data_IF_876943370802
#
_entry.id   IF_876943370802
#
_cell.length_a   1.000
_cell.length_b   1.000
_cell.length_c   1.000
_cell.angle_alpha   90.00
_cell.angle_beta   90.00
_cell.angle_gamma   90.00
#
_symmetry.space_group_name_H-M   'P 1'
#
loop_
_entity.id
_entity.type
_entity.pdbx_description
1 polymer ?
#
# COMPACT_ATOMS: atom_id res chain seq x y z
N UNK A 1 48.85 -0.73 20.61
CA UNK A 1 50.32 -2.54 20.84
C UNK A 1 48.81 -3.18 21.96
N UNK A 2 48.88 -4.42 21.03
CA UNK A 2 48.12 -5.67 21.84
C UNK A 2 48.70 -6.42 23.21
N UNK A 3 48.40 -6.86 23.60
CA UNK A 3 47.39 -8.19 23.14
C UNK A 3 46.26 -8.48 24.35
N UNK A 4 45.21 -9.23 23.54
CA UNK A 4 45.02 -10.71 23.67
C UNK A 4 44.97 -11.46 24.85
N UNK A 5 43.64 -11.98 25.19
CA UNK A 5 43.75 -13.18 25.96
C UNK A 5 42.26 -13.75 25.74
N UNK A 6 42.32 -15.38 24.90
CA UNK A 6 41.23 -16.39 24.74
C UNK A 6 41.45 -16.70 26.62
N UNK A 7 39.88 -17.32 26.47
CA UNK A 7 40.17 -18.52 27.69
C UNK A 7 38.43 -18.88 27.13
N UNK A 8 38.31 -20.37 26.77
CA UNK A 8 37.07 -21.02 27.08
C UNK A 8 37.09 -21.64 28.13
N UNK A 9 35.41 -21.70 28.89
CA UNK A 9 35.46 -23.04 29.48
C UNK A 9 33.72 -23.31 29.54
N UNK A 10 33.75 -24.42 29.23
CA UNK A 10 33.43 -25.90 29.18
C UNK A 10 32.64 -26.22 30.51
N UNK A 11 31.52 -26.20 31.14
CA UNK A 11 30.73 -27.25 31.88
C UNK A 11 29.23 -27.01 31.80
N UNK A 12 28.84 -28.49 31.66
CA UNK A 12 28.58 -29.15 32.63
C UNK A 12 27.52 -29.64 33.40
N UNK A 13 26.52 -30.61 33.44
CA UNK A 13 25.25 -31.00 33.64
C UNK A 13 25.36 -31.21 34.91
N UNK A 14 23.73 -30.76 35.48
CA UNK A 14 23.92 -31.51 36.96
C UNK A 14 22.35 -32.13 37.11
N UNK A 15 22.68 -33.59 36.89
CA UNK A 15 21.67 -34.54 37.28
C UNK A 15 21.12 -34.83 38.86
N UNK A 16 19.98 -34.14 39.39
CA UNK A 16 19.55 -34.93 40.73
C UNK A 16 18.84 -36.19 40.64
N UNK A 17 18.94 -37.03 41.26
CA UNK A 17 18.10 -38.28 41.81
C UNK A 17 17.22 -37.80 42.73
N UNK A 18 16.63 -38.27 42.67
CA UNK A 18 15.54 -38.73 43.88
C UNK A 18 14.43 -39.84 43.85
N UNK A 19 14.86 -40.79 44.87
CA UNK A 19 14.48 -42.43 44.43
C UNK A 19 13.00 -42.17 45.71
N UNK A 20 12.09 -43.35 45.05
CA UNK A 20 10.82 -43.96 45.87
C UNK A 20 9.67 -42.97 46.33
N UNK A 21 8.04 -43.74 46.36
CA UNK A 21 7.80 -45.05 46.16
C UNK A 21 6.27 -44.97 46.19
N UNK A 22 5.70 -46.29 45.24
CA UNK A 22 4.01 -46.86 46.35
C UNK A 22 3.28 -46.24 45.07
N UNK A 23 3.36 -47.16 44.21
CA UNK A 23 1.87 -47.95 43.86
C UNK A 23 0.88 -47.60 42.75
N UNK A 24 0.93 -48.64 41.62
CA UNK A 24 -0.56 -48.65 41.39
C UNK A 24 -0.78 -48.26 39.68
N UNK A 25 -0.98 -49.67 38.85
CA UNK A 25 -1.08 -48.94 37.52
C UNK A 25 -0.62 -48.80 36.07
N UNK A 26 0.11 -49.56 35.49
CA UNK A 26 0.88 -49.22 34.51
C UNK A 26 0.43 -48.77 33.24
N UNK A 27 0.09 -47.46 32.85
CA UNK A 27 0.23 -46.74 31.81
C UNK A 27 1.09 -45.67 31.50
N UNK A 28 2.66 -46.49 31.34
CA UNK A 28 3.80 -45.54 30.68
C UNK A 28 3.14 -45.38 29.64
N UNK A 29 2.52 -44.21 28.92
CA UNK A 29 2.41 -43.21 27.92
C UNK A 29 3.95 -43.19 27.44
N UNK A 30 4.31 -44.29 26.66
CA UNK A 30 5.66 -44.18 26.15
C UNK A 30 5.27 -43.00 25.09
N UNK A 31 5.80 -41.91 25.02
CA UNK A 31 5.42 -40.78 24.07
C UNK A 31 6.80 -41.22 23.69
N UNK A 32 6.00 -41.99 21.89
CA UNK A 32 6.58 -42.58 20.47
C UNK A 32 7.45 -41.34 20.23
N UNK A 33 8.82 -42.01 20.08
CA UNK A 33 9.08 -40.59 18.84
C UNK A 33 8.78 -40.19 18.31
N UNK A 34 7.71 -38.95 18.16
CA UNK A 34 7.15 -38.41 16.57
C UNK A 34 7.80 -38.97 15.64
N UNK A 35 7.80 -39.73 14.58
CA UNK A 35 8.33 -39.43 13.36
C UNK A 35 8.09 -38.24 12.48
N UNK A 36 8.88 -37.69 12.13
CA UNK A 36 8.65 -35.96 11.41
C UNK A 36 7.69 -36.52 10.32
N UNK A 37 6.16 -35.81 10.22
CA UNK A 37 5.90 -35.68 9.42
C UNK A 37 6.11 -35.15 8.16
N UNK A 38 5.44 -35.96 7.06
CA UNK A 38 6.28 -34.88 5.61
C UNK A 38 5.34 -33.55 5.99
N UNK A 39 6.01 -32.45 5.03
CA UNK A 39 5.58 -31.03 5.25
C UNK A 39 5.74 -30.29 3.59
N UNK A 40 4.70 -29.97 3.48
CA UNK A 40 5.09 -28.70 2.23
C UNK A 40 4.83 -27.03 2.95
N UNK A 41 5.10 -26.26 1.91
CA UNK A 41 4.84 -25.06 1.79
C UNK A 41 3.44 -24.23 1.07
N UNK A 42 3.11 -23.49 2.03
CA UNK A 42 2.25 -22.20 1.32
C UNK A 42 2.74 -21.12 1.45
N UNK A 43 2.40 -20.43 0.23
CA UNK A 43 2.51 -19.04 0.20
C UNK A 43 1.02 -18.36 0.10
N UNK A 44 0.81 -17.46 0.62
CA UNK A 44 -0.16 -16.32 0.31
C UNK A 44 0.29 -15.21 -0.43
N UNK A 45 -0.43 -14.49 -1.54
CA UNK A 45 0.01 -13.29 -1.45
C UNK A 45 -1.03 -12.64 -1.49
N UNK A 46 -1.18 -11.14 -1.36
CA UNK A 46 -2.82 -10.42 -1.26
C UNK A 46 -2.25 -9.42 -2.77
N UNK A 47 -2.99 -9.92 -3.61
CA UNK A 47 -3.33 -8.93 -4.75
C UNK A 47 -4.37 -8.21 -5.22
N UNK A 48 -5.30 -8.26 -4.23
CA UNK A 48 -6.58 -7.07 -4.58
C UNK A 48 -6.27 -6.21 -4.15
N UNK A 49 -6.60 -5.12 -5.04
CA UNK A 49 -6.22 -3.58 -4.66
C UNK A 49 -7.25 -2.80 -4.13
N UNK A 50 -8.44 -2.98 -3.77
CA UNK A 50 -9.43 -2.57 -2.98
C UNK A 50 -10.05 -3.30 -1.93
N UNK A 51 -9.31 -4.40 -1.53
CA UNK A 51 -9.47 -5.51 -0.68
C UNK A 51 -8.89 -4.62 0.67
N UNK A 52 -9.65 -4.67 2.19
CA UNK A 52 -8.67 -3.75 3.21
C UNK A 52 -7.64 -5.41 3.43
N UNK A 53 -6.90 -5.02 4.04
CA UNK A 53 -5.53 -6.37 5.26
C UNK A 53 -6.52 -7.18 4.84
N UNK A 54 -6.11 -8.58 4.94
CA UNK A 54 -6.52 -10.01 5.12
C UNK A 54 -5.69 -10.59 5.85
N UNK A 55 -6.24 -11.63 6.85
CA UNK A 55 -6.27 -12.73 7.59
C UNK A 55 -5.71 -14.08 6.47
N UNK A 56 -4.98 -14.87 6.59
CA UNK A 56 -5.40 -16.25 6.43
C UNK A 56 -5.85 -17.18 7.24
N UNK A 57 -7.08 -17.41 7.15
CA UNK A 57 -6.78 -18.84 8.09
C UNK A 57 -7.42 -20.21 7.44
N UNK A 58 -6.28 -21.18 8.00
CA UNK A 58 -5.88 -22.53 7.52
C UNK A 58 -6.15 -23.64 8.33
N UNK A 59 -7.27 -24.74 8.19
CA UNK A 59 -7.78 -25.58 9.30
C UNK A 59 -8.72 -24.63 10.64
N UNK A 60 -9.12 -23.77 10.16
CA UNK A 60 -9.72 -22.39 11.39
C UNK A 60 -8.60 -22.08 12.39
N UNK A 61 -7.59 -21.95 12.16
CA UNK A 61 -6.36 -21.90 12.82
C UNK A 61 -5.83 -20.41 11.91
N UNK A 62 -5.61 -18.98 12.58
CA UNK A 62 -5.04 -17.97 12.20
C UNK A 62 -3.86 -17.96 12.04
N UNK A 63 -3.55 -17.92 10.85
CA UNK A 63 -1.73 -18.50 10.40
C UNK A 63 -0.95 -16.77 10.41
N UNK A 64 -1.26 -15.97 10.15
CA UNK A 64 -0.82 -15.05 9.34
C UNK A 64 -1.78 -13.74 10.30
N UNK A 65 -1.05 -12.75 10.72
CA UNK A 65 -1.34 -11.60 11.09
C UNK A 65 -1.42 -10.41 9.72
N UNK A 66 -2.37 -9.62 9.78
CA UNK A 66 -2.72 -8.53 8.73
C UNK A 66 -2.19 -8.64 7.47
N UNK A 67 -1.83 -9.55 6.32
CA UNK A 67 -1.43 -9.35 5.30
C UNK A 67 -1.64 -8.35 4.20
N UNK A 68 -1.02 -7.05 4.00
CA UNK A 68 -1.22 -6.02 3.50
C UNK A 68 -1.11 -6.59 2.22
N UNK A 69 -2.08 -5.61 1.03
CA UNK A 69 -2.09 -5.75 -0.06
C UNK A 69 -0.07 -5.37 -0.90
N UNK A 70 -0.61 -6.01 -1.66
CA UNK A 70 0.69 -6.70 -2.58
C UNK A 70 2.07 -7.38 -1.48
N UNK A 71 1.26 -7.93 -0.21
CA UNK A 71 2.13 -8.73 0.75
C UNK A 71 2.33 -10.16 0.96
N UNK A 72 3.04 -10.84 1.26
CA UNK A 72 3.42 -11.99 0.87
C UNK A 72 3.27 -12.77 2.13
N UNK A 73 2.72 -13.85 2.61
CA UNK A 73 3.42 -14.61 4.12
C UNK A 73 3.24 -16.18 3.28
N UNK A 74 4.49 -17.17 3.90
CA UNK A 74 4.85 -18.44 4.22
C UNK A 74 5.22 -18.61 4.77
N UNK A 75 4.36 -19.92 5.21
CA UNK A 75 4.28 -21.30 6.39
C UNK A 75 4.03 -22.74 5.91
N UNK A 76 4.77 -22.89 7.05
CA UNK A 76 4.89 -25.05 6.58
C UNK A 76 3.67 -25.73 7.13
N UNK A 77 3.28 -26.36 6.82
CA UNK A 77 2.37 -27.52 6.94
C UNK A 77 2.86 -28.74 6.70
N UNK A 78 2.11 -30.10 7.59
CA UNK A 78 2.17 -31.04 7.19
C UNK A 78 1.05 -31.92 6.01
N UNK A 79 1.31 -32.90 5.62
CA UNK A 79 0.65 -33.17 4.31
C UNK A 79 -0.40 -33.29 4.35
N UNK A 80 -1.95 -32.52 3.94
CA UNK A 80 -3.22 -33.03 4.04
C UNK A 80 -3.96 -31.96 3.16
N UNK A 81 -5.02 -31.91 3.00
CA UNK A 81 -5.94 -30.92 2.70
C UNK A 81 -6.46 -30.30 3.98
N UNK A 82 -6.54 -28.69 3.67
CA UNK A 82 -6.75 -28.00 4.73
C UNK A 82 -7.86 -26.98 4.26
N UNK A 83 -9.05 -26.51 4.73
CA UNK A 83 -9.86 -25.41 4.14
C UNK A 83 -8.79 -24.54 4.13
N UNK A 84 -9.24 -23.23 3.37
CA UNK A 84 -8.42 -21.88 3.88
C UNK A 84 -10.03 -20.86 3.94
N UNK A 85 -9.38 -20.08 4.35
CA UNK A 85 -10.25 -18.95 4.31
C UNK A 85 -9.71 -17.90 4.49
N UNK A 86 -9.74 -16.29 3.93
CA UNK A 86 -9.55 -15.07 4.01
C UNK A 86 -10.62 -14.50 4.35
N UNK A 87 -9.99 -13.67 5.63
CA UNK A 87 -10.55 -12.60 6.23
C UNK A 87 -10.37 -10.96 6.18
N UNK A 88 -10.81 -10.07 5.53
CA UNK A 88 -10.59 -8.45 5.58
C UNK A 88 -11.09 -8.07 6.70
N UNK A 89 -9.76 -7.29 7.12
CA UNK A 89 -9.88 -6.43 8.53
C UNK A 89 -10.36 -5.47 8.00
N UNK A 90 -11.76 -5.35 8.88
CA UNK A 90 -12.54 -3.96 8.31
C UNK A 90 -12.46 -2.89 9.39
N UNK A 91 -13.22 -1.63 9.84
CA UNK A 91 -13.47 -0.82 10.83
C UNK A 91 -14.71 -1.46 11.39
N UNK A 92 -15.01 -1.64 12.63
CA UNK A 92 -16.10 -2.55 13.12
C UNK A 92 -16.09 -4.07 13.78
N UNK A 93 -15.07 -4.92 12.43
CA UNK A 93 -14.93 -5.83 12.97
C UNK A 93 -14.63 -6.95 11.32
N UNK A 94 -13.86 -7.83 11.70
CA UNK A 94 -13.29 -9.05 10.32
C UNK A 94 -14.84 -9.63 9.62
N UNK A 95 -14.59 -9.34 8.40
CA UNK A 95 -14.91 -10.01 7.38
C UNK A 95 -14.80 -10.99 6.66
N UNK A 96 -15.11 -12.75 6.59
CA UNK A 96 -14.38 -13.12 5.60
C UNK A 96 -14.87 -13.04 4.76
N UNK A 97 -13.61 -12.44 3.43
CA UNK A 97 -13.95 -12.87 2.17
C UNK A 97 -13.79 -13.65 1.40
N UNK A 98 -13.19 -14.92 1.62
CA UNK A 98 -13.08 -16.09 0.99
C UNK A 98 -13.18 -16.97 2.00
N UNK A 99 -14.78 -18.22 2.07
CA UNK A 99 -15.45 -18.16 0.67
C UNK A 99 -16.40 -16.97 1.23
N UNK A 100 -16.78 -16.85 -0.57
CA UNK A 100 -18.29 -15.71 -0.06
C UNK A 100 -19.31 -16.89 0.59
N UNK A 101 -20.24 -15.28 1.04
CA UNK A 101 -21.07 -15.41 2.02
C UNK A 101 -21.91 -16.98 1.73
N UNK A 102 -22.08 -18.12 2.14
CA UNK A 102 -22.75 -19.38 2.16
C UNK A 102 -22.11 -20.21 1.06
N UNK A 103 -20.56 -19.87 0.65
CA UNK A 103 -20.08 -20.94 0.24
C UNK A 103 -19.41 -21.35 1.49
N UNK A 104 -18.73 -23.48 0.60
CA UNK A 104 -17.68 -23.71 1.93
C UNK A 104 -16.53 -23.33 1.09
N UNK A 105 -15.73 -23.41 2.24
CA UNK A 105 -14.63 -22.67 2.91
C UNK A 105 -13.56 -23.75 1.16
N UNK A 106 -12.72 -23.28 0.27
CA UNK A 106 -12.02 -23.94 -0.82
C UNK A 106 -10.38 -24.89 -0.09
N UNK A 107 -10.75 -25.85 -0.65
CA UNK A 107 -9.63 -26.73 0.10
C UNK A 107 -8.55 -26.86 -0.66
N UNK A 108 -7.43 -26.37 -0.14
CA UNK A 108 -6.15 -26.72 -0.62
C UNK A 108 -5.24 -27.77 -0.38
N UNK A 109 -4.89 -28.58 -0.81
CA UNK A 109 -4.16 -29.64 -0.97
C UNK A 109 -2.74 -29.70 -0.86
N UNK A 110 -1.83 -30.23 0.37
CA UNK A 110 -0.50 -29.60 0.37
C UNK A 110 0.04 -31.22 0.55
N UNK A 111 1.32 -31.39 -0.79
CA UNK A 111 2.03 -32.86 -0.81
C UNK A 111 3.28 -32.43 -0.15
N UNK A 112 4.11 -33.32 -0.19
CA UNK A 112 5.50 -33.42 0.63
C UNK A 112 6.42 -33.07 -0.21
N UNK A 113 7.12 -32.34 0.00
CA UNK A 113 7.59 -31.45 -0.85
C UNK A 113 7.67 -30.06 -2.01
N UNK A 114 6.18 -29.65 -1.48
CA UNK A 114 5.01 -28.98 -2.35
C UNK A 114 5.38 -27.77 -2.13
N UNK A 115 5.33 -26.30 -3.05
CA UNK A 115 4.74 -25.07 -3.03
C UNK A 115 3.33 -25.52 -3.22
N UNK A 116 2.90 -24.84 -2.61
CA UNK A 116 1.14 -24.51 -3.03
C UNK A 116 1.49 -22.80 -2.64
N UNK A 117 1.20 -21.93 -3.87
CA UNK A 117 0.85 -20.13 -3.62
C UNK A 117 -0.36 -19.98 -3.92
N UNK A 118 -0.89 -19.23 -2.94
CA UNK A 118 -2.40 -18.80 -3.27
C UNK A 118 -2.58 -17.27 -3.40
N UNK A 119 -2.94 -16.79 -4.46
CA UNK A 119 -2.90 -15.44 -5.09
C UNK A 119 -3.91 -15.10 -4.70
N UNK A 120 -4.56 -13.80 -3.98
CA UNK A 120 -5.73 -13.53 -4.26
C UNK A 120 -6.10 -12.18 -4.74
N UNK A 121 -6.67 -12.56 -6.00
CA UNK A 121 -6.53 -11.64 -7.35
C UNK A 121 -7.84 -11.09 -7.68
N UNK A 122 -8.07 -9.71 -8.10
CA UNK A 122 -9.43 -9.21 -8.34
C UNK A 122 -10.40 -8.24 -7.44
N UNK A 123 -10.93 -7.13 -7.67
CA UNK A 123 -11.79 -6.60 -6.24
C UNK A 123 -12.16 -7.30 -5.70
N UNK A 124 -12.72 -6.65 -4.45
CA UNK A 124 -13.73 -7.53 -3.28
C UNK A 124 -14.86 -8.09 -3.97
N UNK A 125 -15.71 -6.89 -4.88
CA UNK A 125 -16.34 -7.78 -5.79
C UNK A 125 -16.77 -8.82 -6.66
N UNK A 126 -15.66 -9.22 -6.99
CA UNK A 126 -15.38 -10.12 -7.54
C UNK A 126 -13.90 -11.08 -7.33
N UNK A 127 -13.17 -11.01 -6.34
CA UNK A 127 -12.58 -11.74 -5.58
C UNK A 127 -11.94 -13.38 -5.53
N UNK A 128 -11.16 -13.80 -6.60
CA UNK A 128 -11.05 -15.15 -6.64
C UNK A 128 -9.51 -15.52 -6.15
N UNK A 129 -9.42 -16.63 -6.06
CA UNK A 129 -7.87 -17.59 -5.40
C UNK A 129 -7.35 -18.28 -6.59
N UNK A 130 -6.01 -17.62 -6.91
CA UNK A 130 -5.45 -18.67 -8.13
C UNK A 130 -4.80 -19.38 -7.50
N UNK A 131 -4.61 -20.64 -7.31
CA UNK A 131 -3.65 -21.94 -6.80
C UNK A 131 -2.82 -22.27 -7.91
N UNK A 132 -1.60 -21.55 -7.68
CA UNK A 132 0.03 -22.64 -8.09
C UNK A 132 0.76 -23.70 -7.00
N UNK A 133 0.64 -25.29 -7.60
CA UNK A 133 1.32 -26.04 -6.90
C UNK A 133 2.60 -26.57 -7.90
N UNK A 134 3.85 -26.57 -7.41
CA UNK A 134 5.11 -27.03 -7.67
C UNK A 134 5.58 -27.66 -7.05
N UNK A 135 6.71 -28.51 -7.28
CA UNK A 135 7.95 -29.03 -6.69
C UNK A 135 9.24 -28.67 -7.14
N UNK A 136 9.42 -27.09 -6.68
CA UNK A 136 10.42 -26.50 -7.83
C UNK A 136 11.96 -27.78 -7.34
N UNK A 137 12.74 -27.72 -8.34
CA UNK A 137 14.08 -28.29 -8.01
C UNK A 137 14.91 -27.41 -7.68
N UNK A 138 16.04 -27.87 -7.05
CA UNK A 138 17.17 -26.94 -6.62
C UNK A 138 17.26 -26.30 -7.51
N UNK A 139 18.26 -24.66 -7.73
CA UNK A 139 18.13 -23.91 -8.97
C UNK A 139 19.90 -24.03 -8.62
N UNK A 140 20.89 -23.30 -9.69
CA UNK A 140 22.20 -22.84 -9.95
C UNK A 140 22.12 -21.68 -9.22
N UNK A 141 23.66 -21.53 -8.66
CA UNK A 141 24.01 -20.11 -8.47
C UNK A 141 23.89 -18.86 -9.17
N UNK A 142 23.98 -19.71 -10.79
CA UNK A 142 24.16 -18.46 -11.73
C UNK A 142 23.22 -18.63 -12.46
N UNK A 143 21.70 -19.06 -12.11
CA UNK A 143 20.61 -19.37 -12.79
C UNK A 143 19.41 -19.04 -12.07
N UNK A 144 17.97 -18.41 -12.81
CA UNK A 144 16.89 -17.56 -11.81
C UNK A 144 16.31 -18.20 -12.82
N UNK A 145 14.85 -18.68 -12.20
CA UNK A 145 13.83 -19.35 -12.21
C UNK A 145 12.78 -18.10 -12.29
N UNK A 146 11.87 -18.31 -13.02
CA UNK A 146 11.03 -17.24 -13.19
C UNK A 146 9.39 -17.98 -13.95
N UNK A 147 8.56 -17.95 -12.62
CA UNK A 147 6.76 -18.05 -13.11
C UNK A 147 6.45 -16.69 -12.98
N UNK A 148 5.60 -16.91 -14.77
CA UNK A 148 4.86 -15.72 -14.86
C UNK A 148 3.33 -16.03 -14.28
N UNK A 149 2.60 -15.15 -14.36
CA UNK A 149 1.19 -15.23 -13.69
C UNK A 149 0.65 -13.33 -13.97
N UNK A 150 -0.60 -14.15 -14.66
CA UNK A 150 -1.50 -13.01 -15.06
C UNK A 150 -2.64 -12.75 -14.09
N UNK A 151 -2.81 -12.00 -13.06
CA UNK A 151 -3.39 -11.71 -11.89
C UNK A 151 -3.96 -9.97 -11.61
N UNK A 152 -4.17 -9.85 -12.46
CA UNK A 152 -4.94 -8.57 -12.98
C UNK A 152 -6.22 -8.47 -13.53
N UNK A 153 -7.62 -8.86 -13.37
CA UNK A 153 -8.63 -9.61 -14.23
C UNK A 153 -9.13 -8.31 -15.06
N UNK A 154 -8.91 -7.29 -14.60
CA UNK A 154 -9.57 -6.19 -15.68
C UNK A 154 -8.75 -5.70 -16.69
N UNK A 155 -7.53 -6.24 -16.65
CA UNK A 155 -6.50 -6.33 -17.74
C UNK A 155 -6.85 -7.43 -18.99
N UNK A 156 -6.90 -7.18 -19.99
CA UNK A 156 -7.13 -8.13 -20.98
C UNK A 156 -6.04 -8.99 -21.15
N UNK A 157 -6.02 -10.20 -22.46
CA UNK A 157 -5.01 -10.88 -22.40
C UNK A 157 -3.82 -9.99 -23.00
N UNK A 158 -2.52 -10.40 -22.33
CA UNK A 158 -1.08 -9.99 -23.17
C UNK A 158 -0.35 -11.09 -23.56
N UNK A 159 0.46 -10.66 -24.38
CA UNK A 159 2.13 -11.08 -24.64
C UNK A 159 3.15 -10.25 -23.60
N UNK A 160 4.03 -11.29 -23.02
CA UNK A 160 5.31 -10.90 -22.02
C UNK A 160 6.10 -11.42 -22.68
N UNK A 161 7.29 -10.26 -22.82
CA UNK A 161 8.55 -10.77 -23.55
C UNK A 161 9.56 -10.00 -22.69
N UNK A 162 10.86 -10.99 -22.40
CA UNK A 162 12.00 -10.73 -21.45
C UNK A 162 12.90 -11.00 -22.47
N UNK A 163 13.49 -9.84 -22.72
CA UNK A 163 15.27 -9.25 -23.22
C UNK A 163 15.76 -8.70 -22.28
N UNK A 164 17.50 -8.66 -22.98
CA UNK A 164 18.80 -7.88 -22.36
C UNK A 164 18.20 -6.45 -22.54
N UNK A 165 18.54 -5.97 -22.26
CA UNK A 165 18.60 -4.28 -21.63
C UNK A 165 18.82 -3.81 -23.28
N UNK A 166 18.34 -3.04 -23.19
CA UNK A 166 18.00 -2.28 -25.08
C UNK A 166 18.11 -2.62 -26.37
N UNK A 167 17.77 -4.31 -26.22
CA UNK A 167 17.51 -5.53 -27.62
C UNK A 167 16.09 -4.90 -28.01
N UNK A 168 15.55 -4.97 -28.85
CA UNK A 168 14.34 -5.06 -29.65
C UNK A 168 13.64 -5.90 -29.05
N UNK A 169 12.19 -5.82 -28.84
CA UNK A 169 11.12 -7.16 -28.99
C UNK A 169 11.58 -7.80 -30.03
N UNK A 170 11.90 -9.49 -29.27
CA UNK A 170 12.17 -10.54 -30.28
C UNK A 170 10.71 -11.08 -30.21
N UNK A 171 10.40 -12.61 -30.01
CA UNK A 171 9.66 -13.58 -29.69
C UNK A 171 9.30 -12.96 -28.53
N UNK A 172 7.40 -13.11 -28.37
CA UNK A 172 7.03 -13.07 -26.95
C UNK A 172 7.12 -14.57 -25.99
N UNK A 173 7.50 -14.41 -24.91
CA UNK A 173 7.89 -15.50 -23.83
C UNK A 173 6.36 -16.54 -24.03
N UNK A 174 5.22 -16.01 -23.97
CA UNK A 174 3.52 -16.15 -24.06
C UNK A 174 2.53 -15.43 -24.24
N UNK A 175 1.24 -15.94 -24.26
CA UNK A 175 0.22 -15.17 -24.47
C UNK A 175 -0.41 -15.85 -22.90
N UNK A 176 -1.08 -14.55 -22.45
CA UNK A 176 -1.40 -15.02 -20.68
C UNK A 176 -2.80 -14.15 -20.67
N UNK A 177 -4.17 -15.02 -20.67
CA UNK A 177 -4.83 -14.58 -19.78
C UNK A 177 -5.02 -14.60 -18.83
N UNK A 178 -6.23 -13.53 -17.93
CA UNK A 178 -6.28 -13.76 -16.27
C UNK A 178 -5.98 -15.28 -15.92
N UNK A 179 -5.36 -15.14 -14.76
CA UNK A 179 -5.28 -16.94 -13.83
C UNK A 179 -4.13 -17.65 -15.13
N UNK A 180 -3.86 -17.90 -16.11
CA UNK A 180 -3.47 -18.14 -16.79
C UNK A 180 -1.10 -17.99 -16.49
N UNK A 181 -0.70 -18.86 -16.52
CA UNK A 181 0.49 -19.16 -16.14
C UNK A 181 1.77 -19.40 -17.26
N UNK A 182 2.94 -19.31 -17.10
CA UNK A 182 3.77 -20.33 -18.28
C UNK A 182 3.70 -21.33 -17.96
N UNK A 183 4.13 -21.72 -19.82
CA UNK A 183 3.66 -23.09 -20.06
C UNK A 183 5.22 -23.58 -20.78
N UNK A 184 6.13 -24.62 -20.49
CA UNK A 184 6.03 -25.05 -18.97
C UNK A 184 5.69 -23.83 -17.62
N UNK A 185 5.52 -24.87 -16.89
CA UNK A 185 5.41 -23.33 -15.31
C UNK A 185 6.52 -22.52 -15.06
N UNK A 186 7.82 -22.89 -15.24
CA UNK A 186 8.47 -21.90 -15.34
C UNK A 186 9.87 -21.77 -16.58
N UNK A 187 10.22 -20.97 -16.70
CA UNK A 187 11.58 -20.46 -17.65
C UNK A 187 12.94 -20.32 -16.55
N UNK A 188 14.22 -20.69 -17.04
CA UNK A 188 15.15 -20.66 -16.06
C UNK A 188 16.05 -19.80 -17.10
N UNK A 189 16.55 -18.83 -16.50
CA UNK A 189 17.62 -18.15 -17.32
C UNK A 189 18.43 -17.52 -16.48
N UNK A 190 19.94 -17.20 -17.27
CA UNK A 190 20.98 -16.93 -16.51
C UNK A 190 20.73 -15.80 -15.58
N UNK A 191 21.74 -15.68 -14.88
CA UNK A 191 22.08 -14.44 -13.71
C UNK A 191 22.12 -12.61 -14.58
N UNK A 192 21.60 -11.89 -14.60
CA UNK A 192 21.59 -10.68 -14.94
C UNK A 192 20.63 -9.00 -14.87
N UNK A 193 20.53 -8.73 -15.74
CA UNK A 193 20.04 -7.53 -16.19
C UNK A 193 19.27 -8.33 -17.61
N UNK A 194 17.95 -7.75 -17.15
CA UNK A 194 16.77 -7.74 -18.06
C UNK A 194 16.30 -6.81 -17.69
N UNK A 195 15.17 -6.95 -19.42
CA UNK A 195 13.97 -5.81 -19.26
C UNK A 195 12.37 -7.02 -19.40
N UNK A 196 11.41 -6.71 -18.53
CA UNK A 196 10.43 -6.95 -19.15
C UNK A 196 9.20 -6.63 -19.97
N UNK A 197 8.81 -6.61 -20.67
CA UNK A 197 7.94 -5.95 -21.44
C UNK A 197 6.17 -6.78 -21.90
N UNK A 198 5.28 -5.69 -21.35
CA UNK A 198 3.72 -6.63 -21.58
C UNK A 198 3.10 -5.66 -22.98
N UNK A 199 2.85 -6.57 -24.21
CA UNK A 199 1.99 -5.78 -24.98
C UNK A 199 1.02 -6.55 -25.48
N UNK A 200 0.12 -5.96 -26.03
CA UNK A 200 -1.48 -6.34 -26.50
C UNK A 200 -1.26 -7.79 -27.39
N UNK A 201 -2.06 -8.59 -27.33
CA UNK A 201 -1.70 -9.54 -28.61
C UNK A 201 -1.80 -9.34 -30.19
N UNK A 202 -1.00 -9.57 -31.00
CA UNK A 202 -0.79 -9.16 -32.24
C UNK A 202 -0.49 -7.91 -32.75
N UNK A 203 -0.30 -7.07 -31.55
CA UNK A 203 0.32 -5.64 -31.57
C UNK A 203 2.12 -5.18 -30.86
N UNK A 204 2.83 -6.16 -31.25
CA UNK A 204 4.07 -6.17 -30.70
C UNK A 204 4.71 -4.74 -30.03
N UNK A 205 4.68 -3.62 -31.12
CA UNK A 205 4.76 -2.08 -31.09
C UNK A 205 3.88 -1.55 -30.05
N UNK A 206 3.38 -1.83 -29.58
CA UNK A 206 1.88 -1.68 -28.22
C UNK A 206 2.61 -1.55 -27.21
N UNK A 207 3.87 -1.42 -26.82
CA UNK A 207 4.03 -2.02 -25.01
C UNK A 207 2.97 -0.89 -24.23
N UNK A 208 2.22 -1.85 -23.28
CA UNK A 208 1.45 -1.14 -22.68
C UNK A 208 1.83 -1.40 -20.40
N UNK A 209 3.02 -2.01 -21.21
CA UNK A 209 3.82 -1.32 -19.41
C UNK A 209 5.48 -2.56 -19.69
N UNK A 210 6.45 -1.63 -19.12
CA UNK A 210 8.36 -1.74 -19.36
C UNK A 210 8.71 -1.43 -18.26
N UNK A 211 9.71 -2.60 -17.07
CA UNK A 211 9.98 -2.78 -16.59
C UNK A 211 10.93 -1.80 -15.97
N UNK A 212 11.70 -1.44 -17.57
CA UNK A 212 13.02 -0.88 -17.29
C UNK A 212 14.01 -2.50 -17.19
N UNK A 213 15.18 -1.34 -17.04
CA UNK A 213 16.48 -2.45 -16.52
C UNK A 213 16.26 -3.22 -15.15
N UNK A 214 16.25 -4.53 -15.03
CA UNK A 214 16.22 -5.43 -13.35
C UNK A 214 17.31 -6.43 -13.62
N UNK A 215 17.92 -6.02 -12.19
CA UNK A 215 18.91 -7.15 -11.91
C UNK A 215 18.58 -8.39 -11.81
N UNK A 216 18.07 -9.69 -12.23
CA UNK A 216 17.88 -10.91 -12.05
C UNK A 216 19.32 -11.48 -10.94
N UNK A 217 19.00 -11.72 -9.69
CA UNK A 217 20.39 -12.48 -9.20
C UNK A 217 20.49 -13.90 -9.15
N UNK A 218 21.40 -14.42 -9.67
CA UNK A 218 21.42 -16.11 -9.49
C UNK A 218 21.40 -16.69 -7.97
N UNK A 219 20.46 -17.87 -8.22
CA UNK A 219 19.62 -18.83 -7.36
C UNK A 219 18.54 -18.11 -6.82
N UNK A 220 17.95 -17.66 -7.51
CA UNK A 220 16.42 -16.61 -7.33
C UNK A 220 15.37 -17.51 -7.87
N UNK A 221 14.24 -17.77 -7.19
CA UNK A 221 13.44 -18.48 -7.89
C UNK A 221 11.97 -17.83 -7.35
N UNK A 222 11.36 -17.09 -8.58
CA UNK A 222 10.51 -15.80 -8.26
C UNK A 222 9.48 -16.31 -8.89
N UNK A 223 8.31 -16.08 -8.57
CA UNK A 223 7.09 -15.30 -8.76
C UNK A 223 6.75 -14.54 -9.65
N UNK A 224 6.53 -13.87 -10.71
CA UNK A 224 6.23 -12.39 -10.78
C UNK A 224 5.01 -12.63 -11.48
N UNK A 225 4.03 -11.74 -10.81
CA UNK A 225 2.49 -11.78 -11.05
C UNK A 225 2.62 -10.31 -11.60
N UNK A 226 1.53 -10.22 -12.38
CA UNK A 226 0.97 -8.80 -13.19
C UNK A 226 -0.24 -8.61 -12.66
N UNK A 227 -0.15 -7.80 -11.77
CA UNK A 227 -1.02 -7.50 -10.53
C UNK A 227 -2.00 -5.90 -10.78
N UNK A 228 -2.81 -5.83 -10.87
CA UNK A 228 -3.68 -3.73 -10.98
C UNK A 228 -2.79 -2.96 -10.71
N UNK A 229 -2.26 -2.17 -11.11
CA UNK A 229 -2.09 -0.98 -10.49
C UNK A 229 -2.81 -0.40 -9.83
N UNK A 230 -2.63 0.30 -8.79
CA UNK A 230 -3.19 1.42 -8.17
C UNK A 230 -2.57 2.60 -7.70
N UNK A 231 -1.21 2.66 -8.55
CA UNK A 231 -0.53 3.90 -8.24
C UNK A 231 -0.70 4.96 -9.93
N UNK A 232 -0.36 5.94 -9.89
CA UNK A 232 -0.40 6.70 -11.24
C UNK A 232 0.50 5.95 -13.06
N UNK A 233 0.02 6.76 -13.69
CA UNK A 233 -0.07 6.63 -14.68
C UNK A 233 -0.64 5.33 -15.88
N UNK A 234 -0.21 5.03 -16.95
CA UNK A 234 -1.20 4.51 -17.89
C UNK A 234 -1.03 3.30 -17.89
N UNK A 235 0.04 2.20 -17.41
CA UNK A 235 0.24 0.83 -17.39
C UNK A 235 -1.12 0.20 -16.36
N UNK A 236 -1.85 -0.24 -16.44
CA UNK A 236 -2.74 -1.24 -15.99
C UNK A 236 -2.43 -2.14 -14.62
N UNK A 237 -1.29 -2.41 -15.10
CA UNK A 237 -0.52 -3.74 -14.66
C UNK A 237 0.63 -2.91 -13.74
N UNK A 238 1.46 -3.28 -12.61
CA UNK A 238 2.57 -3.75 -12.01
C UNK A 238 3.38 -4.45 -11.78
N UNK A 239 4.75 -5.39 -11.79
CA UNK A 239 4.73 -6.36 -11.49
C UNK A 239 5.28 -6.54 -10.45
N UNK A 240 4.43 -7.65 -9.34
CA UNK A 240 4.79 -8.16 -8.04
C UNK A 240 5.95 -9.51 -8.68
N UNK A 241 7.00 -9.49 -8.25
CA UNK A 241 8.24 -10.72 -7.82
C UNK A 241 8.14 -11.11 -6.46
N UNK A 242 8.01 -12.43 -5.84
CA UNK A 242 7.99 -13.04 -4.99
C UNK A 242 9.36 -13.52 -4.48
N UNK A 243 10.09 -13.36 -3.83
CA UNK A 243 11.32 -14.54 -3.30
C UNK A 243 10.88 -15.30 -1.88
N UNK A 244 9.82 -15.32 -2.22
CA UNK A 244 9.05 -16.40 -0.89
C UNK A 244 9.02 -15.80 0.47
N UNK A 245 9.48 -14.67 0.82
CA UNK A 245 9.44 -14.09 2.05
C UNK A 245 9.41 -12.67 2.14
N UNK A 246 9.53 -12.38 0.96
CA UNK A 246 9.25 -10.92 0.49
C UNK A 246 8.85 -11.07 -1.07
N UNK A 247 8.04 -9.09 -1.00
CA UNK A 247 7.84 -8.98 -2.30
C UNK A 247 8.41 -7.99 -2.62
N UNK A 248 8.91 -7.66 -3.63
CA UNK A 248 8.86 -6.38 -4.80
C UNK A 248 8.63 -6.27 -6.21
N UNK A 249 7.78 -4.80 -6.31
CA UNK A 249 7.01 -4.04 -6.83
C UNK A 249 7.91 -3.38 -7.96
N UNK A 250 7.56 -3.38 -9.08
CA UNK A 250 8.53 -3.01 -10.39
C UNK A 250 6.93 -1.99 -11.21
N UNK A 251 7.11 -1.13 -11.22
CA UNK A 251 6.28 0.02 -12.17
C UNK A 251 6.88 0.21 -13.31
N UNK A 252 5.92 0.55 -14.38
CA UNK A 252 6.02 1.23 -15.64
C UNK A 252 7.13 2.19 -15.67
N UNK A 253 8.16 2.07 -16.82
CA UNK A 253 9.15 3.04 -16.40
C UNK A 253 8.81 4.59 -17.03
N UNK A 254 7.32 4.80 -17.96
CA UNK A 254 6.58 5.49 -17.54
C UNK A 254 5.98 6.21 -16.54
N UNK A 255 5.40 5.64 -15.58
CA UNK A 255 5.19 5.98 -14.60
C UNK A 255 5.37 7.25 -14.13
N UNK A 256 4.92 8.30 -14.10
CA UNK A 256 4.89 9.30 -13.59
C UNK A 256 5.17 9.78 -11.98
N UNK A 257 4.99 10.84 -11.53
CA UNK A 257 4.70 10.75 -10.14
C UNK A 257 3.56 11.95 -10.15
N UNK A 258 3.01 11.83 -9.10
CA UNK A 258 1.53 12.77 -9.33
C UNK A 258 1.57 14.03 -8.21
N UNK A 259 1.02 15.47 -8.27
CA UNK A 259 1.61 16.51 -7.53
C UNK A 259 0.07 17.13 -7.67
N UNK A 260 -0.74 17.03 -6.25
CA UNK A 260 -1.26 18.42 -6.40
C UNK A 260 -0.28 19.95 -5.69
N UNK A 261 -1.42 20.79 -6.19
CA UNK A 261 -1.24 21.87 -5.71
C UNK A 261 -2.30 22.99 -4.43
N UNK A 262 -2.15 22.89 -3.38
CA UNK A 262 -3.16 23.44 -2.13
C UNK A 262 -2.78 24.92 -1.84
N UNK A 263 -3.35 25.49 -2.09
CA UNK A 263 -3.28 27.24 -1.76
C UNK A 263 -3.96 27.23 -0.35
N UNK A 264 -3.03 27.52 0.49
CA UNK A 264 -3.47 27.34 2.08
C UNK A 264 -3.16 28.81 3.11
N UNK A 265 -2.84 29.60 2.43
CA UNK A 265 -1.96 30.99 2.56
C UNK A 265 -3.13 32.23 2.15
N UNK A 266 -3.61 32.48 3.60
CA UNK A 266 -4.69 33.28 3.36
C UNK A 266 -4.88 34.92 3.31
N UNK A 267 -3.86 35.12 3.79
CA UNK A 267 -3.52 36.76 3.09
C UNK A 267 -2.74 36.72 1.74
N UNK A 268 -2.12 35.94 1.37
CA UNK A 268 -1.72 35.92 0.13
C UNK A 268 -2.47 35.81 -1.28
N UNK A 269 -2.52 36.82 -2.40
CA UNK A 269 -2.97 36.68 -3.69
C UNK A 269 -3.08 35.78 -3.93
N UNK A 270 -3.93 35.30 -5.25
CA UNK A 270 -4.05 34.05 -5.95
C UNK A 270 -2.72 34.26 -6.91
N UNK A 271 -2.12 32.95 -6.92
CA UNK A 271 -0.59 32.48 -6.93
C UNK A 271 -0.73 31.72 -8.62
N UNK A 272 0.50 31.69 -9.35
CA UNK A 272 0.96 31.04 -10.48
C UNK A 272 2.23 30.08 -9.62
N UNK A 273 1.95 28.65 -9.97
CA UNK A 273 3.42 27.47 -9.90
C UNK A 273 4.31 27.89 -10.91
N UNK A 274 5.46 27.76 -10.53
CA UNK A 274 6.58 27.71 -11.95
C UNK A 274 7.00 26.44 -11.44
N UNK A 275 7.51 26.02 -12.62
CA UNK A 275 8.63 24.52 -12.39
C UNK A 275 10.03 24.88 -12.98
N UNK A 276 11.05 24.78 -12.61
CA UNK A 276 12.65 24.89 -12.94
C UNK A 276 13.01 26.13 -14.02
N UNK A 277 12.50 27.14 -13.40
CA UNK A 277 12.54 28.39 -13.96
C UNK A 277 11.63 29.07 -15.25
N UNK A 278 10.83 28.05 -15.61
CA UNK A 278 9.91 28.20 -17.02
C UNK A 278 9.11 28.91 -16.58
N UNK A 279 8.92 30.29 -16.41
CA UNK A 279 7.83 31.33 -16.27
C UNK A 279 6.98 31.74 -17.58
N UNK A 280 7.21 31.20 -18.83
CA UNK A 280 6.72 30.92 -19.86
C UNK A 280 5.56 29.83 -19.90
N UNK A 281 5.63 28.87 -19.10
CA UNK A 281 4.82 28.03 -19.07
C UNK A 281 4.96 27.25 -17.97
N UNK A 282 3.96 28.02 -16.99
CA UNK A 282 3.21 27.57 -15.68
C UNK A 282 2.27 26.28 -15.38
N UNK A 283 2.77 25.38 -14.69
CA UNK A 283 2.00 24.13 -14.23
C UNK A 283 0.55 24.64 -13.98
N UNK A 284 0.81 25.47 -13.28
CA UNK A 284 -0.51 25.84 -12.46
C UNK A 284 -0.61 28.06 -12.10
N UNK A 285 -1.86 28.07 -12.87
CA UNK A 285 -1.92 29.38 -12.54
C UNK A 285 -3.45 30.15 -12.19
N UNK A 286 -3.52 31.11 -11.93
CA UNK A 286 -4.59 31.69 -10.97
C UNK A 286 -5.11 30.76 -9.91
N UNK A 287 -4.20 30.25 -9.27
CA UNK A 287 -4.68 28.87 -8.27
C UNK A 287 -4.99 30.24 -6.95
N UNK A 288 -6.61 29.91 -6.92
CA UNK A 288 -7.09 30.79 -5.82
C UNK A 288 -6.75 30.38 -4.23
N UNK A 289 -7.09 31.10 -3.28
CA UNK A 289 -6.92 30.42 -2.06
C UNK A 289 -8.37 29.84 -1.44
N UNK A 290 -8.33 29.16 -0.58
CA UNK A 290 -8.68 27.79 -0.08
C UNK A 290 -9.33 26.67 -1.08
N UNK A 291 -8.14 26.64 -2.24
CA UNK A 291 -8.54 25.75 -3.39
C UNK A 291 -7.36 24.83 -3.82
N UNK A 292 -7.37 23.45 -4.09
CA UNK A 292 -6.42 23.03 -4.65
C UNK A 292 -6.88 22.30 -6.50
N UNK A 293 -5.86 21.93 -6.91
CA UNK A 293 -5.74 21.29 -8.40
C UNK A 293 -6.04 20.07 -8.26
N UNK A 294 -6.37 19.84 -9.34
CA UNK A 294 -6.29 18.17 -9.52
C UNK A 294 -5.09 17.53 -9.54
N UNK A 295 -4.79 16.61 -9.34
CA UNK A 295 -3.51 15.99 -9.61
C UNK A 295 -2.57 16.30 -10.68
N UNK A 296 -1.44 16.80 -11.42
CA UNK A 296 -0.80 17.17 -12.25
C UNK A 296 0.55 15.63 -12.19
N UNK A 297 -0.18 14.96 -13.36
CA UNK A 297 1.19 13.94 -13.70
C UNK A 297 2.54 14.25 -14.03
N UNK A 298 3.77 14.52 -13.46
CA UNK A 298 5.00 14.95 -13.55
C UNK A 298 6.37 13.52 -13.71
N UNK A 299 7.02 14.29 -14.39
CA UNK A 299 7.93 13.44 -14.52
C UNK A 299 8.94 13.14 -12.98
N UNK A 300 9.35 11.31 -12.96
CA UNK A 300 10.21 11.52 -11.44
C UNK A 300 11.22 12.37 -11.45
N UNK A 301 12.02 12.47 -10.31
CA UNK A 301 13.35 13.03 -10.39
C UNK A 301 13.31 14.24 -9.41
N UNK A 302 14.16 15.50 -9.61
CA UNK A 302 14.19 16.22 -9.03
C UNK A 302 13.69 17.54 -9.37
N UNK A 303 12.91 18.67 -9.07
CA UNK A 303 12.38 19.61 -9.29
C UNK A 303 12.51 20.83 -8.94
N UNK A 304 12.76 22.27 -9.05
CA UNK A 304 12.84 23.07 -8.69
C UNK A 304 10.98 23.87 -8.66
N UNK A 305 10.29 24.27 -7.71
CA UNK A 305 9.15 24.62 -8.03
C UNK A 305 9.11 26.37 -6.89
N UNK A 306 8.41 27.32 -7.65
CA UNK A 306 8.68 28.68 -7.86
C UNK A 306 7.15 28.75 -7.16
N UNK A 307 6.75 29.75 -6.17
CA UNK A 307 5.34 30.25 -6.29
C UNK A 307 5.31 31.89 -6.25
N UNK A 308 4.52 32.60 -6.96
CA UNK A 308 4.50 34.02 -7.61
C UNK A 308 2.84 34.49 -7.20
N UNK A 309 2.81 35.62 -7.53
CA UNK A 309 1.33 36.25 -7.59
C UNK A 309 1.13 36.26 -9.37
N UNK A 310 -0.18 36.01 -9.41
CA UNK A 310 -0.79 35.91 -10.63
C UNK A 310 -0.33 36.78 -11.46
N UNK A 311 0.32 36.26 -13.02
CA UNK A 311 0.26 36.85 -13.85
C UNK A 311 1.56 37.66 -13.89
N UNK A 312 2.71 37.39 -12.53
CA UNK A 312 3.42 38.15 -12.32
C UNK A 312 4.87 37.12 -11.99
N UNK A 313 6.31 37.61 -12.45
CA UNK A 313 7.38 37.42 -11.78
C UNK A 313 8.02 37.13 -10.63
N UNK A 314 7.47 38.13 -9.66
CA UNK A 314 8.20 38.62 -8.74
C UNK A 314 7.03 39.19 -7.81
N UNK A 315 7.05 39.04 -6.31
CA UNK A 315 7.90 38.22 -5.65
C UNK A 315 8.01 36.85 -6.03
N UNK A 316 8.62 36.21 -5.92
CA UNK A 316 9.55 34.38 -5.54
C UNK A 316 9.17 34.59 -4.25
N UNK A 317 7.83 33.49 -3.89
CA UNK A 317 7.28 33.93 -2.11
C UNK A 317 7.63 32.38 -1.60
N UNK A 318 8.02 31.63 -2.55
CA UNK A 318 8.42 30.17 -2.31
C UNK A 318 9.40 29.67 -3.05
N UNK A 319 10.48 29.12 -3.01
CA UNK A 319 11.34 28.56 -3.93
C UNK A 319 11.80 27.65 -3.05
N UNK A 320 12.00 26.30 -4.19
CA UNK A 320 12.01 24.79 -3.34
C UNK A 320 12.55 23.51 -4.21
N UNK A 321 13.56 22.68 -3.72
CA UNK A 321 13.73 21.48 -4.65
C UNK A 321 12.86 20.38 -4.00
N UNK A 322 12.18 19.80 -4.64
CA UNK A 322 11.28 18.62 -4.49
C UNK A 322 12.03 17.24 -5.14
N UNK A 323 12.30 16.21 -4.61
CA UNK A 323 12.80 15.31 -5.28
C UNK A 323 11.38 14.00 -5.66
N UNK A 324 10.89 14.17 -6.77
CA UNK A 324 9.65 13.52 -6.92
C UNK A 324 9.97 11.58 -6.99
N UNK A 325 9.35 11.09 -6.52
CA UNK A 325 9.17 9.49 -6.56
C UNK A 325 8.54 8.80 -7.35
N UNK A 326 8.68 7.79 -8.46
CA UNK A 326 7.93 7.13 -9.33
C UNK A 326 6.93 6.92 -8.90
N UNK A 327 5.92 6.94 -9.45
CA UNK A 327 4.56 6.43 -8.75
C UNK A 327 3.61 6.87 -7.78
N UNK A 328 4.75 7.88 -7.15
CA UNK A 328 4.44 8.83 -5.46
C UNK A 328 3.34 9.63 -5.92
N UNK A 329 1.94 9.91 -5.21
CA UNK A 329 1.21 10.89 -5.02
C UNK A 329 1.71 11.71 -3.76
N UNK A 330 1.71 13.22 -4.09
CA UNK A 330 1.73 14.28 -3.15
C UNK A 330 0.80 15.59 -3.27
N UNK A 331 0.45 15.77 -2.56
CA UNK A 331 -0.36 17.28 -2.04
C UNK A 331 0.52 18.27 -1.05
N UNK A 332 0.86 19.08 -2.11
CA UNK A 332 1.95 20.00 -1.72
C UNK A 332 1.03 21.73 -1.74
N UNK A 333 0.80 21.81 -0.27
CA UNK A 333 0.21 22.95 0.17
C UNK A 333 1.17 24.35 0.91
N UNK A 334 0.41 25.01 0.25
CA UNK A 334 1.16 26.74 0.46
C UNK A 334 0.96 27.08 1.62
N UNK A 335 1.28 26.90 2.84
CA UNK A 335 0.59 27.47 4.19
C UNK A 335 0.80 28.61 5.01
N UNK A 336 0.78 28.64 5.99
CA UNK A 336 1.09 30.33 6.80
C UNK A 336 1.10 31.34 6.50
N UNK A 337 0.87 32.25 7.11
CA UNK A 337 0.72 33.82 6.50
C UNK A 337 1.98 33.86 5.09
N UNK A 338 1.39 35.16 4.15
CA UNK A 338 2.29 35.41 3.02
C UNK A 338 3.61 35.88 4.00
N UNK A 339 4.20 36.74 4.96
CA UNK A 339 5.10 37.36 5.31
C UNK A 339 6.17 35.50 5.71
N UNK A 340 5.77 34.34 6.31
CA UNK A 340 6.18 33.36 6.85
C UNK A 340 5.47 32.29 5.56
N UNK A 341 5.10 32.54 4.46
CA UNK A 341 4.55 31.78 3.70
C UNK A 341 5.55 30.75 3.68
N UNK A 342 5.30 29.07 3.74
CA UNK A 342 6.37 27.90 3.29
C UNK A 342 4.89 27.28 2.89
N UNK A 343 5.99 25.70 1.71
CA UNK A 343 4.78 24.69 1.32
C UNK A 343 5.15 23.54 2.75
N UNK A 344 4.17 22.59 2.64
CA UNK A 344 4.19 21.51 3.25
C UNK A 344 3.87 20.08 2.31
N UNK A 345 4.58 19.83 2.15
CA UNK A 345 4.78 18.69 1.35
C UNK A 345 4.26 16.93 1.55
N UNK A 346 3.07 16.67 1.90
CA UNK A 346 2.75 15.69 2.11
C UNK A 346 2.53 14.23 1.01
N UNK A 347 3.15 13.39 1.36
CA UNK A 347 2.66 11.82 0.56
C UNK A 347 1.29 11.62 0.58
N UNK A 348 0.84 11.07 -0.44
CA UNK A 348 -0.63 10.61 -0.60
C UNK A 348 -0.54 8.76 -0.65
N UNK A 349 -1.75 8.63 0.16
CA UNK A 349 -2.19 6.74 -0.43
C UNK A 349 -3.37 7.21 -0.67
N UNK A 350 -3.49 7.05 -2.09
CA UNK A 350 -4.53 7.25 -2.91
C UNK A 350 -5.21 5.45 -3.17
N UNK A 351 -4.81 4.92 -2.63
CA UNK A 351 -5.69 3.58 -3.08
C UNK A 351 -7.53 3.87 -1.99
N UNK A 352 -7.63 3.30 -2.67
CA UNK A 352 -9.67 2.91 -2.08
C UNK A 352 -9.56 1.61 -1.91
N UNK A 353 -10.19 1.26 -0.92
CA UNK A 353 -10.86 0.06 -0.15
C UNK A 353 -12.50 -0.11 0.07
N UNK A 354 -12.58 -0.99 -0.87
CA UNK A 354 -14.54 -1.11 -1.19
C UNK A 354 -15.25 -1.06 0.46
N UNK A 355 -14.32 -1.66 1.24
CA UNK A 355 -15.12 -2.22 2.67
C UNK A 355 -14.89 -0.95 3.67
N UNK A 356 -14.56 0.23 3.77
CA UNK A 356 -14.18 1.32 4.30
C UNK A 356 -14.05 2.53 3.50
N UNK A 357 -14.25 4.17 4.55
CA UNK A 357 -14.01 5.37 3.95
C UNK A 357 -12.26 5.61 4.34
N UNK A 358 -11.19 6.24 4.22
CA UNK A 358 -9.86 6.87 4.58
C UNK A 358 -10.26 8.08 4.17
N UNK A 359 -9.87 8.70 5.25
CA UNK A 359 -10.09 10.23 6.07
C UNK A 359 -8.44 10.56 6.33
N UNK A 360 -8.03 11.30 5.60
CA UNK A 360 -7.44 13.04 6.51
C UNK A 360 -7.93 13.80 6.36
N UNK A 361 -7.28 14.48 7.90
CA UNK A 361 -7.57 15.43 8.07
C UNK A 361 -6.24 16.42 8.01
N UNK A 362 -6.10 17.66 8.39
CA UNK A 362 -4.85 18.67 7.96
C UNK A 362 -5.36 19.94 8.78
N UNK A 363 -4.16 19.81 10.24
CA UNK A 363 -4.35 21.54 10.42
C UNK A 363 -3.40 22.15 9.75
N UNK A 364 -4.06 22.99 9.09
CA UNK A 364 -3.50 23.97 7.98
C UNK A 364 -3.92 25.41 8.41
N UNK A 365 -4.00 25.89 9.60
CA UNK A 365 -4.38 26.93 10.23
C UNK A 365 -3.72 28.07 11.12
N UNK A 366 -2.40 28.52 10.56
CA UNK A 366 -1.74 29.43 11.29
C UNK A 366 -2.18 30.77 12.73
N UNK A 367 -3.49 30.48 11.97
CA UNK A 367 -3.84 31.30 13.21
C UNK A 367 -4.28 30.58 14.54
N UNK A 368 -5.04 29.62 13.93
CA UNK A 368 -5.29 28.83 15.75
C UNK A 368 -4.28 28.31 16.13
N UNK A 369 -4.05 27.78 17.58
CA UNK A 369 -3.44 26.98 18.37
C UNK A 369 -3.99 25.70 18.26
N UNK A 370 -3.19 24.64 18.71
CA UNK A 370 -3.22 23.35 18.77
C UNK A 370 -4.86 23.28 18.85
N UNK A 371 -5.88 21.51 18.17
CA UNK A 371 -6.65 21.29 18.39
C UNK A 371 -7.27 20.27 18.33
N UNK A 372 -8.35 19.88 19.05
CA UNK A 372 -8.77 18.49 18.84
C UNK A 372 -9.80 18.14 18.24
N UNK A 373 -9.92 17.08 17.37
CA UNK A 373 -10.56 15.98 16.59
C UNK A 373 -11.32 15.44 16.99
N UNK A 374 -13.24 15.34 17.07
CA UNK A 374 -13.96 14.41 17.52
C UNK A 374 -14.73 14.31 16.36
N UNK A 375 -14.60 12.89 16.50
CA UNK A 375 -15.30 12.06 15.45
C UNK A 375 -16.97 11.61 16.15
N UNK A 376 -18.16 11.42 15.92
CA UNK A 376 -19.09 11.15 16.93
C UNK A 376 -20.32 10.71 15.46
N UNK A 377 -20.91 9.77 16.46
CA UNK A 377 -21.95 9.20 15.49
C UNK A 377 -23.38 10.52 14.76
N UNK A 378 -23.23 10.54 13.08
CA UNK A 378 -24.05 11.46 12.66
C UNK A 378 -25.51 11.42 12.97
N UNK A 379 -26.28 12.75 13.45
CA UNK A 379 -27.16 13.13 13.59
C UNK A 379 -27.62 12.87 15.41
N UNK A 380 -26.26 13.11 15.70
CA UNK A 380 -26.19 13.35 16.93
C UNK A 380 -26.00 15.23 17.40
N UNK A 381 -25.33 16.10 15.99
CA UNK A 381 -25.31 17.07 16.03
C UNK A 381 -23.71 17.65 16.74
N UNK A 382 -23.26 16.64 16.82
CA UNK A 382 -21.95 16.63 17.38
C UNK A 382 -22.01 16.72 19.22
N UNK A 383 -22.90 15.94 19.46
CA UNK A 383 -22.86 16.18 21.17
C UNK A 383 -21.55 15.79 21.49
N UNK A 384 -20.19 16.41 22.04
CA UNK A 384 -19.34 15.90 22.91
C UNK A 384 -19.30 15.46 24.19
N UNK A 385 -20.20 15.49 25.21
CA UNK A 385 -20.22 15.25 26.49
C UNK A 385 -19.92 14.10 27.17
N UNK A 386 -20.16 13.33 26.25
CA UNK A 386 -19.18 11.69 26.44
C UNK A 386 -18.35 11.34 25.78
N UNK A 387 -17.89 11.96 24.51
CA UNK A 387 -17.36 12.01 23.49
C UNK A 387 -15.55 12.49 23.99
N UNK A 388 -14.48 11.61 23.99
CA UNK A 388 -12.81 11.74 23.97
C UNK A 388 -12.64 12.17 22.47
N UNK A 389 -11.64 12.81 22.05
CA UNK A 389 -11.16 13.34 21.15
C UNK A 389 -10.83 12.37 20.38
N UNK A 390 -10.78 12.22 19.29
CA UNK A 390 -10.04 11.08 18.07
C UNK A 390 -8.59 11.39 17.86
N UNK A 391 -8.41 12.49 17.64
CA UNK A 391 -7.24 13.15 17.72
C UNK A 391 -7.35 14.55 19.04
N UNK A 392 -5.89 14.47 19.78
CA UNK A 392 -6.06 15.61 20.99
C UNK A 392 -4.77 16.03 20.49
N UNK A 393 -5.17 17.36 20.75
CA UNK A 393 -3.82 18.72 20.44
C UNK A 393 -2.91 18.47 19.20
N UNK A 394 -3.49 18.28 18.10
CA UNK A 394 -3.06 18.32 16.64
C UNK A 394 -2.78 19.74 16.61
N UNK A 395 -0.90 20.04 16.44
CA UNK A 395 -0.40 20.94 16.16
C UNK A 395 -0.73 21.96 15.05
N UNK A 396 0.23 23.11 14.40
CA UNK A 396 -0.27 23.78 13.27
C UNK A 396 0.56 22.73 12.16
N UNK A 397 0.37 22.28 10.56
CA UNK A 397 1.12 21.43 9.80
C UNK A 397 1.37 19.89 10.07
N UNK A 398 0.45 19.54 11.52
CA UNK A 398 0.18 17.90 11.33
C UNK A 398 -1.12 17.66 11.33
N UNK A 399 -0.92 16.21 10.22
CA UNK A 399 -2.07 16.06 9.72
C UNK A 399 -2.29 14.39 10.57
N UNK A 400 -3.77 13.98 10.07
CA UNK A 400 -4.08 12.85 10.94
C UNK A 400 -3.55 11.44 10.12
N UNK A 401 -2.85 11.56 8.98
CA UNK A 401 -2.81 10.50 8.34
C UNK A 401 -4.02 9.82 7.83
N UNK A 402 -4.52 8.93 7.13
CA UNK A 402 -5.25 8.46 6.81
C UNK A 402 -6.34 7.01 7.60
N UNK A 403 -7.18 7.69 8.34
CA UNK A 403 -7.96 7.01 9.14
C UNK A 403 -8.72 6.33 8.29
N UNK A 404 -9.17 4.88 8.82
CA UNK A 404 -9.76 4.01 8.16
C UNK A 404 -11.31 3.93 9.22
N UNK A 405 -12.38 4.39 8.54
CA UNK A 405 -14.03 4.70 9.11
C UNK A 405 -15.08 3.24 8.30
N UNK A 406 -15.36 2.97 9.18
CA UNK A 406 -16.46 2.35 8.93
C UNK A 406 -17.42 2.90 7.59
N UNK A 407 -18.25 2.48 6.40
CA UNK A 407 -19.35 3.42 5.39
C UNK A 407 -20.06 3.88 6.11
N UNK A 408 -20.49 4.71 6.40
CA UNK A 408 -21.77 5.39 7.62
C UNK A 408 -21.89 7.44 7.47
N UNK A 409 -22.32 7.91 8.70
CA UNK A 409 -23.02 9.05 9.42
C UNK A 409 -22.07 9.39 10.27
N UNK A 410 -21.51 10.32 9.66
CA UNK A 410 -20.42 10.47 11.56
C UNK A 410 -20.73 12.35 11.53
N UNK A 411 -20.96 13.04 12.73
CA UNK A 411 -20.48 14.02 12.81
C UNK A 411 -18.97 14.57 13.01
N UNK A 412 -18.57 15.52 12.50
CA UNK A 412 -17.33 15.79 13.03
C UNK A 412 -17.36 16.95 13.65
N UNK A 413 -16.69 17.44 14.43
CA UNK A 413 -16.07 18.37 15.63
C UNK A 413 -14.89 19.00 15.81
N UNK A 414 -14.36 20.04 15.53
CA UNK A 414 -12.67 20.37 15.48
C UNK A 414 -12.95 21.55 17.04
N UNK A 415 -12.49 21.34 18.01
CA UNK A 415 -12.43 22.17 18.67
C UNK A 415 -10.47 22.96 18.81
N UNK A 416 -10.77 24.13 19.78
CA UNK A 416 -9.07 24.03 20.50
C UNK A 416 -8.95 23.02 21.61
N UNK A 417 -7.72 22.94 21.45
CA UNK A 417 -7.04 21.98 22.62
C UNK A 417 -7.61 22.03 24.02
N UNK A 418 -8.11 21.08 24.44
CA UNK A 418 -9.07 20.97 25.92
C UNK A 418 -10.32 21.74 26.10
N UNK A 419 -10.84 22.27 24.90
CA UNK A 419 -12.20 23.04 24.77
C UNK A 419 -13.01 22.43 24.19
N UNK A 420 -14.61 22.13 24.32
CA UNK A 420 -15.91 21.82 23.91
C UNK A 420 -16.01 22.36 23.38
N UNK A 421 -15.78 23.30 23.54
CA UNK A 421 -15.89 25.07 22.53
C UNK A 421 -16.06 24.46 21.00
N UNK A 422 -17.10 24.45 19.85
CA UNK A 422 -16.75 24.08 18.64
C UNK A 422 -15.80 25.18 17.84
N UNK A 423 -14.75 24.84 17.52
CA UNK A 423 -13.99 25.94 16.13
C UNK A 423 -14.29 25.77 14.62
N UNK A 424 -14.75 24.51 14.37
CA UNK A 424 -15.68 24.09 13.09
C UNK A 424 -16.28 22.98 13.46
N UNK A 425 -17.21 23.26 12.57
CA UNK A 425 -18.83 22.26 12.54
C UNK A 425 -19.86 22.58 13.62
N UNK A 426 -20.67 21.23 13.65
CA UNK A 426 -20.39 20.22 13.46
C UNK A 426 -20.93 19.85 12.18
N UNK A 427 -19.96 19.21 11.36
CA UNK A 427 -19.88 18.73 10.10
C UNK A 427 -20.89 17.35 10.27
N UNK A 428 -21.84 17.11 9.58
CA UNK A 428 -22.27 16.08 9.42
C UNK A 428 -21.81 15.61 7.84
N UNK A 429 -20.72 14.15 7.73
CA UNK A 429 -20.43 13.89 6.82
C UNK A 429 -21.31 12.16 6.30
N UNK A 430 -21.56 11.74 5.06
CA UNK A 430 -21.62 10.95 5.05
C UNK A 430 -20.65 10.11 4.00
N UNK A 431 -19.47 8.84 4.66
CA UNK A 431 -18.48 7.89 3.98
C UNK A 431 -19.16 7.03 3.32
N UNK A 432 -19.05 6.72 2.60
CA UNK A 432 -18.88 5.27 1.41
C UNK A 432 -17.61 4.74 1.55
N UNK A 433 -18.30 3.25 1.81
CA UNK A 433 -17.00 2.30 1.03
C UNK A 433 -16.10 2.80 0.40
N UNK A 434 -15.08 2.45 -0.27
CA UNK A 434 -14.40 2.74 -1.17
C UNK A 434 -13.79 4.23 -1.05
N UNK A 435 -14.31 5.16 -0.31
CA UNK A 435 -14.36 6.58 -0.42
C UNK A 435 -12.97 6.97 -0.11
N UNK A 436 -12.39 8.33 -0.64
CA UNK A 436 -11.36 8.79 0.05
C UNK A 436 -11.49 10.03 0.15
N UNK A 437 -11.08 10.66 1.66
CA UNK A 437 -11.96 11.94 1.81
C UNK A 437 -10.28 12.78 2.30
N UNK A 438 -10.52 14.14 2.22
CA UNK A 438 -9.13 14.96 2.79
C UNK A 438 -9.73 16.03 2.78
N UNK A 439 -10.12 16.78 3.98
CA UNK A 439 -10.30 17.98 4.77
C UNK A 439 -9.03 18.78 5.08
N UNK A 440 -8.56 20.12 5.30
CA UNK A 440 -7.82 20.86 5.61
C UNK A 440 -8.30 22.06 6.37
N UNK A 441 -8.34 22.34 7.56
CA UNK A 441 -8.73 23.74 9.01
C UNK A 441 -7.52 24.45 8.64
N UNK A 442 -8.09 25.43 7.58
CA UNK A 442 -7.56 27.01 7.38
C UNK A 442 -7.89 27.80 7.83
N UNK A 443 -7.22 29.10 7.50
CA UNK A 443 -7.50 30.22 8.49
C UNK A 443 -8.88 30.41 7.08
N UNK A 444 -9.52 32.21 7.56
CA UNK A 444 -10.39 32.54 6.43
C UNK A 444 -9.85 33.37 5.58
N UNK A 445 -10.35 34.44 4.50
CA UNK A 445 -9.58 34.99 3.72
C UNK A 445 -9.22 35.92 4.47
N UNK A 446 -7.69 36.52 3.95
CA UNK A 446 -7.41 37.24 5.42
C UNK A 446 -6.65 36.91 6.51
N UNK A 447 -6.78 35.57 6.91
CA UNK A 447 -6.29 35.27 8.38
C UNK A 447 -7.43 35.17 9.47
N UNK A 448 -7.15 34.79 10.87
CA UNK A 448 -7.39 34.97 12.23
C UNK A 448 -8.33 33.77 11.94
N UNK A 449 -9.22 33.32 13.05
CA UNK A 449 -9.75 32.63 13.55
C UNK A 449 -11.43 32.61 13.68
N UNK A 450 -12.57 32.16 13.31
CA UNK A 450 -12.52 30.65 13.86
C UNK A 450 -11.95 29.95 12.36
N UNK A 451 -11.21 28.85 12.29
CA UNK A 451 -10.68 28.11 10.97
C UNK A 451 -12.11 27.93 10.15
N UNK A 452 -11.66 27.56 8.73
CA UNK A 452 -12.91 27.33 7.94
C UNK A 452 -11.72 26.13 7.27
N UNK A 453 -12.70 24.87 6.02
CA UNK A 453 -12.48 24.11 6.15
C UNK A 453 -12.16 24.04 4.53
N UNK A 454 -11.23 23.33 4.13
CA UNK A 454 -10.81 23.13 2.48
C UNK A 454 -10.84 21.85 2.24
N UNK A 455 -11.99 21.40 1.25
CA UNK A 455 -12.16 20.41 1.38
C UNK A 455 -11.94 19.57 -0.24
N UNK A 456 -11.16 18.47 -0.09
CA UNK A 456 -10.31 17.96 -1.20
C UNK A 456 -11.00 16.36 -1.36
N UNK A 457 -10.55 15.73 -2.61
CA UNK A 457 -11.06 14.03 -3.15
C UNK A 457 -13.08 14.36 -2.94
N UNK A 458 -12.87 13.07 -2.18
CA UNK A 458 -14.56 12.71 -2.32
C UNK A 458 -15.32 13.87 -1.64
N UNK A 459 -14.37 14.78 -0.60
CA UNK A 459 -14.90 16.06 -0.06
C UNK A 459 -15.15 17.30 -0.99
N UNK A 460 -14.48 17.11 -2.07
CA UNK A 460 -14.62 18.52 -3.17
C UNK A 460 -15.82 18.18 -4.10
N UNK A 461 -16.30 19.47 -4.13
CA UNK A 461 -17.90 20.01 -4.35
C UNK A 461 -18.36 19.62 -5.74
#
# INVERSE_FOLDING_TARGET
>A
MSPVRLLSALSAAALLFAAGCSGGGSDSSTAQPQVPQPTGTLEVIHASPDAPDVDVRVAGLEIAGSVPYKGVRVSAYEVGDYPIEVVGNVPGGDVTVIPAAGQAAPTVTIGEDQRVTVVAAGEVAGIAPIVLTDSPPAIADDEVRLRVLHAAPAAPAVEVYVTAPGDPLGAPLGTFAFGETLTPDAVVVPEGAYRIRVALPGSPSTVVYDSGAIELPGGADLLVAAVASITTGASPVSLLATTGSTTLEFLDVDTPSDVRVVHASPDAPNVDVVANDDFASRPVVDLAFGTGTDYLGLPPGDINVKVVPTGADAPVVIDADLTLAQGTSYSVYATGLLADIAPLVLVDDTRRVATEARVRILHASPSAGAVDIYVVPGGTGGDLSSAAPAFSGVPFLADTGYVELAPGSYDVVVTGAGSTVPAIGPVTLTLDGGGLYTAAAIDQVNGGVPPTLLLLDDLAP
#
